data_IF_115736710782
#
_entry.id   IF_115736710782
#
_cell.length_a   1.000
_cell.length_b   1.000
_cell.length_c   1.000
_cell.angle_alpha   90.00
_cell.angle_beta   90.00
_cell.angle_gamma   90.00
#
_symmetry.space_group_name_H-M   'P 1'
#
loop_
_entity.id
_entity.type
_entity.pdbx_description
1 polymer ?
#
# COMPACT_ATOMS: atom_id res chain seq x y z
N UNK A 1 -3.84 18.46 4.55
CA UNK A 1 -3.72 18.58 5.75
C UNK A 1 -3.32 17.47 7.22
N UNK A 2 -2.34 16.90 7.49
CA UNK A 2 -2.55 15.79 8.57
C UNK A 2 -3.27 16.30 9.53
N UNK A 3 -4.16 15.78 9.41
CA UNK A 3 -5.08 15.94 10.82
C UNK A 3 -5.48 13.97 11.34
N UNK A 4 -5.41 13.98 12.91
CA UNK A 4 -5.59 13.04 13.57
C UNK A 4 -6.18 11.72 12.45
N UNK A 5 -7.24 11.85 12.12
CA UNK A 5 -8.48 11.23 11.21
C UNK A 5 -8.04 10.93 9.80
N UNK A 6 -7.06 11.95 9.39
CA UNK A 6 -5.92 11.09 8.33
C UNK A 6 -5.09 10.63 8.59
N UNK A 7 -4.73 10.89 9.59
CA UNK A 7 -3.55 9.75 9.84
C UNK A 7 -3.54 8.43 10.32
N UNK A 8 -5.09 8.24 11.17
CA UNK A 8 -5.36 6.93 11.74
C UNK A 8 -5.38 6.79 10.35
N UNK A 9 -6.63 6.90 9.28
CA UNK A 9 -6.88 6.46 8.13
C UNK A 9 -5.63 5.77 7.06
N UNK A 10 -4.53 6.56 7.22
CA UNK A 10 -3.26 6.13 6.54
C UNK A 10 -2.43 5.02 7.11
N UNK A 11 -2.68 4.82 8.55
CA UNK A 11 -2.22 3.73 9.33
C UNK A 11 -3.07 2.44 8.96
N UNK A 12 -4.31 2.56 9.05
CA UNK A 12 -5.30 1.34 8.91
C UNK A 12 -5.43 1.21 7.28
N UNK A 13 -4.94 2.14 6.58
CA UNK A 13 -4.90 1.62 5.06
C UNK A 13 -3.04 0.88 4.38
N UNK A 14 -2.36 1.47 5.59
CA UNK A 14 -1.14 0.47 5.12
C UNK A 14 -1.18 -0.96 5.77
N UNK A 15 -1.52 -0.84 7.07
CA UNK A 15 -2.03 -2.36 7.65
C UNK A 15 -3.06 -2.97 7.00
N UNK A 16 -4.12 -2.73 6.36
CA UNK A 16 -5.15 -3.69 5.37
C UNK A 16 -3.98 -3.97 4.28
N UNK A 17 -3.94 -2.73 3.65
CA UNK A 17 -2.40 -3.08 2.18
C UNK A 17 -1.88 -4.37 2.84
N UNK A 18 -1.45 -4.40 3.51
CA UNK A 18 0.08 -5.32 4.13
C UNK A 18 -0.76 -6.45 3.97
N UNK A 19 -1.56 -6.71 5.05
CA UNK A 19 -2.63 -8.28 5.21
C UNK A 19 -3.07 -8.80 3.47
N UNK A 20 -3.74 -7.69 3.31
CA UNK A 20 -4.29 -8.57 1.68
C UNK A 20 -2.87 -8.43 0.54
N UNK A 21 -1.58 -8.08 0.81
CA UNK A 21 -0.49 -8.35 0.10
C UNK A 21 0.21 -9.53 0.66
N UNK A 22 0.41 -9.92 1.80
CA UNK A 22 0.87 -10.93 2.17
C UNK A 22 -0.35 -12.32 2.22
N UNK A 23 -1.55 -11.82 2.40
CA UNK A 23 -2.56 -13.34 1.60
C UNK A 23 -2.58 -13.67 0.63
N UNK A 24 -2.03 -12.72 -0.46
CA UNK A 24 -1.59 -13.17 -1.89
C UNK A 24 -0.15 -13.92 -2.31
N UNK A 25 0.74 -13.16 -1.51
CA UNK A 25 1.91 -13.93 -1.52
C UNK A 25 1.98 -14.95 -0.89
N UNK A 26 1.64 -15.23 0.47
CA UNK A 26 1.03 -16.50 1.30
C UNK A 26 0.68 -17.56 0.03
N UNK A 27 -0.22 -17.51 -0.70
CA UNK A 27 -1.32 -17.84 -1.18
C UNK A 27 -0.31 -18.22 -2.92
N UNK A 28 0.54 -17.66 -3.37
CA UNK A 28 1.15 -17.57 -4.63
C UNK A 28 2.80 -18.17 -4.59
N UNK A 29 3.31 -18.09 -3.41
CA UNK A 29 4.30 -18.58 -3.28
C UNK A 29 4.71 -19.58 -1.75
N UNK A 30 3.72 -20.21 -1.52
CA UNK A 30 3.68 -20.91 0.01
C UNK A 30 4.21 -20.10 1.64
N UNK A 31 4.81 -18.67 0.94
CA UNK A 31 5.27 -18.20 2.64
C UNK A 31 4.46 -18.15 3.86
N UNK A 32 5.03 -18.37 5.01
CA UNK A 32 4.39 -17.97 6.35
C UNK A 32 3.54 -17.27 6.61
N UNK A 33 2.59 -16.94 6.28
CA UNK A 33 1.34 -15.94 6.53
C UNK A 33 1.91 -14.90 7.73
N UNK A 34 1.74 -15.10 9.33
CA UNK A 34 1.68 -15.12 10.05
C UNK A 34 2.96 -14.13 9.91
N UNK A 35 4.33 -14.56 9.26
CA UNK A 35 5.47 -14.02 9.35
C UNK A 35 6.00 -12.97 8.36
N UNK A 36 4.86 -12.88 7.41
CA UNK A 36 4.79 -11.87 6.42
C UNK A 36 3.69 -10.72 7.60
N UNK A 37 2.44 -10.76 7.74
CA UNK A 37 1.79 -9.93 8.54
C UNK A 37 2.11 -9.56 9.50
N UNK A 38 3.16 -9.82 10.49
CA UNK A 38 3.60 -9.55 12.03
C UNK A 38 5.20 -8.89 11.86
N UNK A 39 5.67 -8.77 10.54
CA UNK A 39 6.53 -8.50 9.86
C UNK A 39 6.78 -6.99 10.20
N UNK A 40 6.98 -6.41 11.74
CA UNK A 40 7.51 -4.91 11.69
C UNK A 40 8.14 -4.40 10.50
N UNK A 41 9.26 -4.48 10.39
CA UNK A 41 9.88 -3.74 8.73
C UNK A 41 8.72 -3.42 7.88
N UNK A 42 7.59 -4.31 7.07
CA UNK A 42 7.19 -4.44 6.38
C UNK A 42 5.90 -3.36 6.86
N UNK A 43 5.26 -3.44 7.56
CA UNK A 43 4.39 -2.86 8.23
C UNK A 43 4.30 -1.49 7.72
N UNK A 44 5.74 -1.22 8.97
CA UNK A 44 6.44 0.29 8.73
C UNK A 44 6.51 0.67 7.44
N UNK A 45 7.21 0.06 6.63
CA UNK A 45 7.47 0.66 5.41
C UNK A 45 5.74 0.84 4.73
N UNK A 46 5.26 0.11 4.50
CA UNK A 46 3.74 0.18 4.16
C UNK A 46 2.88 1.49 4.86
N UNK A 47 2.97 1.75 6.12
CA UNK A 47 2.59 2.92 6.25
C UNK A 47 2.92 4.29 5.68
N UNK A 48 4.42 4.07 5.70
CA UNK A 48 5.07 5.03 4.85
C UNK A 48 5.01 5.50 3.83
N UNK A 49 4.65 4.53 2.96
CA UNK A 49 4.41 4.74 1.95
C UNK A 49 2.61 5.20 1.59
N UNK A 50 2.14 4.53 2.10
CA UNK A 50 0.38 5.26 2.67
C UNK A 50 0.24 6.51 2.82
N UNK A 51 1.15 7.30 3.64
CA UNK A 51 1.53 8.70 4.16
C UNK A 51 1.32 9.52 2.82
N UNK A 52 1.76 8.97 1.23
CA UNK A 52 1.54 9.34 -0.04
C UNK A 52 0.32 9.73 -0.52
N UNK A 53 -0.77 9.14 -0.08
CA UNK A 53 -2.29 9.49 -0.31
C UNK A 53 -2.45 10.88 0.24
N UNK A 54 -2.72 11.39 1.32
CA UNK A 54 -2.94 12.15 1.73
C UNK A 54 -2.65 13.45 0.63
N UNK A 55 -1.09 13.26 0.33
CA UNK A 55 -0.67 14.29 -0.33
C UNK A 55 -0.99 14.68 -1.74
N UNK A 56 -1.16 12.99 -2.54
CA UNK A 56 -1.68 13.25 -4.08
C UNK A 56 -3.05 13.73 -3.94
N UNK A 57 -4.24 13.14 -3.30
CA UNK A 57 -5.28 13.41 -3.06
C UNK A 57 -5.90 15.04 -2.71
N UNK A 58 -4.34 16.02 -2.15
CA UNK A 58 -4.42 17.39 -1.77
C UNK A 58 -4.13 17.64 -3.09
N UNK A 59 -3.50 17.73 -4.23
CA UNK A 59 -3.23 18.03 -5.23
C UNK A 59 -3.61 17.94 -6.45
N UNK A 60 -4.52 16.30 -6.62
CA UNK A 60 -5.27 15.99 -7.82
C UNK A 60 -6.66 15.29 -7.34
N UNK A 61 -7.27 15.40 -8.28
CA UNK A 61 -8.50 15.32 -8.25
C UNK A 61 -8.90 13.75 -9.49
N UNK A 62 -10.04 13.57 -9.43
CA UNK A 62 -10.60 13.02 -10.03
C UNK A 62 -9.71 11.58 -10.17
N UNK A 63 -9.85 10.77 -11.60
CA UNK A 63 -8.80 9.51 -12.10
C UNK A 63 -7.62 9.91 -12.47
N UNK A 64 -7.12 10.57 -12.33
CA UNK A 64 -6.11 11.35 -12.20
C UNK A 64 -5.12 10.85 -10.75
N UNK A 65 -6.00 11.10 -9.59
CA UNK A 65 -5.51 11.20 -8.35
C UNK A 65 -5.51 9.34 -7.72
N UNK A 66 -6.13 8.52 -8.11
CA UNK A 66 -6.13 7.55 -8.15
C UNK A 66 -4.92 6.45 -9.31
N UNK A 67 -5.04 7.46 -10.60
CA UNK A 67 -3.67 6.55 -10.97
C UNK A 67 -3.10 6.66 -10.71
N UNK A 68 -2.55 7.84 -9.82
CA UNK A 68 -1.05 8.01 -9.67
C UNK A 68 -0.97 7.59 -7.94
N UNK A 69 -1.44 7.31 -7.04
CA UNK A 69 -2.12 6.80 -6.04
C UNK A 69 -1.73 5.39 -6.15
N UNK A 70 -2.05 4.90 -7.50
CA UNK A 70 -1.99 2.89 -7.61
C UNK A 70 -0.88 3.00 -7.74
N UNK A 71 -0.26 3.43 -9.07
CA UNK A 71 0.89 3.43 -9.64
C UNK A 71 1.93 3.87 -8.32
N UNK A 72 2.00 5.15 -7.82
CA UNK A 72 3.29 4.90 -6.55
C UNK A 72 3.27 4.17 -5.54
N UNK A 73 2.14 3.82 -5.10
CA UNK A 73 2.11 2.74 -4.07
C UNK A 73 2.22 1.31 -4.43
N UNK A 74 2.23 1.07 -5.94
CA UNK A 74 2.88 0.08 -6.76
C UNK A 74 4.62 -0.60 -6.58
N UNK A 75 4.87 0.83 -7.35
CA UNK A 75 5.72 0.89 -7.81
C UNK A 75 7.16 1.59 -6.66
N UNK A 76 6.86 1.66 -5.94
CA UNK A 76 8.12 2.23 -4.83
C UNK A 76 8.38 1.14 -3.69
N UNK A 77 7.10 0.21 -3.37
CA UNK A 77 6.99 -1.02 -2.18
C UNK A 77 7.51 -1.98 -3.18
N UNK A 78 7.57 -2.14 -4.65
CA UNK A 78 8.22 -2.89 -5.62
C UNK A 78 9.47 -2.95 -5.52
N UNK A 79 10.02 -1.38 -5.71
CA UNK A 79 11.07 -1.34 -5.86
C UNK A 79 12.24 -1.46 -4.47
N UNK A 80 11.68 -1.28 -3.02
CA UNK A 80 11.96 -1.44 -1.74
C UNK A 80 12.24 -2.80 -1.33
N UNK A 81 10.96 -3.05 -1.89
CA UNK A 81 11.21 -4.86 -1.91
C UNK A 81 12.39 -5.27 -2.42
N UNK A 82 12.89 -5.01 -4.00
CA UNK A 82 14.14 -5.63 -4.32
C UNK A 82 15.24 -4.89 -3.68
N UNK A 83 15.48 -3.32 -3.54
CA UNK A 83 16.98 -3.13 -3.18
C UNK A 83 17.12 -2.90 -1.57
N UNK A 84 15.88 -3.01 -0.30
CA UNK A 84 16.14 -3.01 1.08
C UNK A 84 15.71 -4.10 1.47
N UNK A 85 15.17 -4.82 0.68
CA UNK A 85 14.36 -6.07 1.45
C UNK A 85 14.98 -7.73 0.85
N UNK A 86 15.98 -7.03 -0.36
CA UNK A 86 16.48 -8.57 -0.89
C UNK A 86 15.83 -9.64 -1.45
N UNK A 87 14.64 -8.94 -1.97
CA UNK A 87 13.13 -10.04 -2.71
C UNK A 87 13.74 -10.61 -4.06
N UNK A 88 14.02 -11.90 -3.69
CA UNK A 88 14.15 -12.43 -5.72
C UNK A 88 13.12 -12.07 -6.53
N UNK A 89 12.15 -12.16 -6.13
CA UNK A 89 11.05 -12.27 -6.54
C UNK A 89 11.23 -11.93 -8.38
N UNK A 90 10.23 -12.39 -9.06
CA UNK A 90 10.06 -11.89 -10.74
C UNK A 90 9.78 -10.20 -10.30
N UNK A 91 10.27 -9.01 -10.93
CA UNK A 91 9.66 -7.70 -11.36
C UNK A 91 8.27 -7.99 -11.28
N UNK A 92 7.26 -8.59 -12.49
CA UNK A 92 6.01 -8.52 -12.18
C UNK A 92 5.42 -9.55 -11.60
N UNK A 93 6.01 -10.12 -10.53
CA UNK A 93 5.17 -10.42 -9.45
C UNK A 93 5.29 -9.20 -8.27
N UNK A 94 6.34 -9.21 -8.33
CA UNK A 94 6.73 -8.21 -6.87
C UNK A 94 5.64 -6.49 -7.55
N UNK A 95 5.74 -6.29 -8.26
CA UNK A 95 4.60 -5.15 -8.89
C UNK A 95 2.95 -5.71 -8.78
N UNK A 96 2.73 -7.06 -9.12
CA UNK A 96 1.96 -7.73 -8.75
C UNK A 96 1.04 -7.34 -7.73
N UNK A 97 1.59 -8.45 -6.73
CA UNK A 97 1.58 -8.14 -4.88
C UNK A 97 1.25 -6.99 -4.21
N UNK A 98 2.41 -5.60 -5.03
CA UNK A 98 2.59 -4.20 -4.29
C UNK A 98 1.14 -3.79 -4.79
N UNK A 99 0.41 -4.33 -6.15
CA UNK A 99 -0.89 -3.55 -7.12
C UNK A 99 -1.82 -3.82 -5.81
N UNK A 100 -1.53 -5.12 -5.42
CA UNK A 100 -2.97 -5.59 -4.44
C UNK A 100 -3.02 -4.87 -3.23
N UNK A 101 -1.68 -4.51 -2.53
CA UNK A 101 -1.50 -3.57 -1.44
C UNK A 101 -2.08 -2.09 -2.45
N UNK A 102 -1.37 -1.65 -3.12
CA UNK A 102 -1.88 -0.31 -3.26
C UNK A 102 -3.14 -0.17 -4.32
N UNK A 103 -4.33 -0.93 -4.31
CA UNK A 103 -5.54 -0.82 -4.12
C UNK A 103 -6.20 -0.80 -3.47
N UNK A 104 -5.63 -2.09 -2.69
CA UNK A 104 -6.31 -2.48 -1.05
C UNK A 104 -6.34 -0.90 -0.16
N UNK A 105 -5.48 -0.21 0.25
CA UNK A 105 -4.47 0.89 1.13
C UNK A 105 -5.52 1.85 0.64
N UNK A 106 -5.92 2.16 -1.08
CA UNK A 106 -6.01 2.83 -1.56
C UNK A 106 -7.70 3.33 -1.44
N UNK A 107 -8.52 2.06 -1.02
CA UNK A 107 -10.08 2.16 -1.10
C UNK A 107 -10.14 2.11 0.43
N UNK A 108 -9.20 1.32 1.60
CA UNK A 108 -9.21 1.88 2.50
C UNK A 108 -9.68 3.03 2.82
N UNK A 109 -8.18 4.04 2.48
CA UNK A 109 -8.17 5.34 2.67
C UNK A 109 -9.16 6.04 2.77
N UNK A 110 -9.59 5.50 1.00
CA UNK A 110 -10.96 6.51 0.64
C UNK A 110 -11.99 6.60 1.45
N UNK A 111 -12.41 5.26 1.74
CA UNK A 111 -13.50 4.86 2.79
C UNK A 111 -13.82 5.60 4.32
N UNK A 112 -12.43 5.85 4.97
CA UNK A 112 -12.00 6.53 6.11
C UNK A 112 -12.11 8.11 6.20
N UNK A 113 -11.45 8.32 4.83
CA UNK A 113 -12.02 9.74 4.68
C UNK A 113 -13.03 10.39 4.43
N UNK A 114 -14.31 9.17 3.95
CA UNK A 114 -15.41 9.89 2.99
C UNK A 114 -14.64 10.56 2.21
N UNK A 115 -13.68 10.73 1.72
CA UNK A 115 -13.13 11.44 0.06
C UNK A 115 -14.00 11.04 -0.83
N UNK A 116 -15.25 11.98 -1.55
CA UNK A 116 -15.50 11.42 -2.37
C UNK A 116 -14.94 11.81 -3.71
N UNK A 117 -14.09 11.02 -4.24
CA UNK A 117 -13.71 11.25 -6.04
C UNK A 117 -14.70 11.71 -6.90
N UNK A 118 -14.90 12.78 -6.82
CA UNK A 118 -15.80 13.23 -8.16
C UNK A 118 -15.14 14.44 -8.79
#
# INVERSE_FOLDING_TARGET
MFTRRTLMAVILAGIAGTIANSLVVAGLVGAPLWGLILSFGRNAVAILVALMLPVIYARMHGIAAHAVAVVALAVIPSILAKTVFGVAAPWGLALAVNAVYAVTAVVVYLALTRSRAL
#
